data_IF_938866545228
#
_entry.id   IF_938866545228
#
_cell.length_a   1.000
_cell.length_b   1.000
_cell.length_c   1.000
_cell.angle_alpha   90.00
_cell.angle_beta   90.00
_cell.angle_gamma   90.00
#
_symmetry.space_group_name_H-M   'P 1'
#
loop_
_entity.id
_entity.type
_entity.pdbx_description
1 polymer ?
#
# COMPACT_ATOMS: atom_id res chain seq x y z
N UNK A 1 -72.11 -17.98 2.63
CA UNK A 1 -70.82 -17.53 1.27
C UNK A 1 -70.04 -16.64 2.29
N UNK A 2 -68.86 -16.90 2.62
CA UNK A 2 -68.12 -16.43 3.14
C UNK A 2 -66.72 -16.31 2.17
N UNK A 3 -66.97 -14.28 2.24
CA UNK A 3 -65.42 -14.15 1.78
C UNK A 3 -64.46 -13.69 2.64
N UNK A 4 -63.37 -14.59 1.55
CA UNK A 4 -62.28 -14.50 2.49
C UNK A 4 -61.44 -12.85 1.78
N UNK A 5 -60.88 -12.23 3.19
CA UNK A 5 -60.20 -10.98 2.78
C UNK A 5 -58.85 -11.81 2.86
N UNK A 6 -58.08 -11.42 1.37
CA UNK A 6 -56.43 -11.34 1.31
C UNK A 6 -55.81 -10.33 2.19
N UNK A 7 -55.43 -10.30 2.97
CA UNK A 7 -54.54 -9.19 3.52
C UNK A 7 -52.82 -9.61 2.54
N UNK A 8 -53.03 -8.79 1.98
CA UNK A 8 -51.71 -8.57 1.29
C UNK A 8 -50.56 -7.90 2.16
N UNK A 9 -50.03 -8.30 3.11
CA UNK A 9 -48.65 -7.58 3.62
C UNK A 9 -47.73 -7.35 2.59
N UNK A 10 -47.13 -5.98 2.65
CA UNK A 10 -46.23 -5.52 2.09
C UNK A 10 -45.34 -5.66 2.42
N UNK A 11 -44.07 -6.22 2.88
CA UNK A 11 -43.06 -6.38 3.45
C UNK A 11 -42.62 -5.20 2.50
N UNK A 12 -42.57 -3.99 3.22
CA UNK A 12 -41.07 -3.22 2.23
C UNK A 12 -39.72 -3.44 3.00
N UNK A 13 -39.03 -3.93 2.48
CA UNK A 13 -37.72 -4.05 2.57
C UNK A 13 -36.70 -3.04 2.98
N UNK A 14 -37.23 -2.13 3.84
CA UNK A 14 -36.14 -1.15 3.90
C UNK A 14 -34.68 -1.49 3.63
N UNK A 15 -34.13 -1.84 2.32
CA UNK A 15 -32.80 -1.73 2.95
C UNK A 15 -31.83 -0.63 3.04
N UNK A 16 -32.03 -0.80 4.74
CA UNK A 16 -31.05 0.31 5.18
C UNK A 16 -29.40 -0.43 4.81
N UNK A 17 -28.85 1.04 3.66
CA UNK A 17 -27.44 0.94 3.57
C UNK A 17 -27.16 1.32 4.90
N UNK A 18 -26.53 0.01 5.55
CA UNK A 18 -26.00 0.67 6.58
C UNK A 18 -24.14 1.11 5.89
N UNK A 19 -23.93 2.12 5.58
CA UNK A 19 -22.46 2.72 5.26
C UNK A 19 -22.80 2.73 6.85
N UNK A 20 -21.52 1.51 6.91
CA UNK A 20 -20.77 1.35 8.21
C UNK A 20 -19.53 2.56 8.01
N UNK A 21 -19.89 3.78 8.64
CA UNK A 21 -18.86 4.61 8.74
C UNK A 21 -18.43 4.25 9.45
N UNK A 22 -17.10 4.43 9.47
CA UNK A 22 -16.11 3.63 10.89
C UNK A 22 -16.28 5.29 11.54
N UNK A 23 -16.38 6.09 12.44
CA UNK A 23 -16.12 6.34 13.41
C UNK A 23 -15.02 7.71 13.25
N UNK A 24 -14.25 6.99 12.87
CA UNK A 24 -12.81 8.01 12.87
C UNK A 24 -12.66 8.42 11.55
N UNK A 25 -14.11 8.39 10.48
CA UNK A 25 -13.73 9.50 9.13
C UNK A 25 -14.83 10.29 9.10
N UNK A 26 -16.00 10.55 10.33
CA UNK A 26 -16.65 11.70 10.55
C UNK A 26 -16.20 12.99 10.25
N UNK A 27 -14.90 13.40 10.62
CA UNK A 27 -14.43 14.58 10.65
C UNK A 27 -14.15 15.22 8.94
N UNK A 28 -13.89 14.42 8.10
CA UNK A 28 -13.96 14.13 6.74
C UNK A 28 -15.01 14.35 5.95
N UNK A 29 -16.24 14.18 6.53
CA UNK A 29 -17.51 13.70 6.08
C UNK A 29 -18.35 14.67 5.05
N UNK A 30 -18.08 14.43 3.71
CA UNK A 30 -18.98 15.83 3.27
C UNK A 30 -17.70 16.91 2.74
N UNK A 31 -16.77 16.46 2.77
CA UNK A 31 -15.59 17.26 2.13
C UNK A 31 -14.99 16.66 0.66
N UNK A 32 -14.50 17.46 -0.04
CA UNK A 32 -14.13 17.68 -1.34
C UNK A 32 -12.90 17.95 -1.79
N UNK A 33 -11.98 17.50 -2.51
CA UNK A 33 -11.03 18.04 -3.14
C UNK A 33 -10.05 18.54 -2.13
N UNK A 34 -8.97 20.09 -2.12
CA UNK A 34 -8.35 20.13 -1.70
C UNK A 34 -8.75 20.39 0.00
N UNK A 35 -9.85 20.59 0.27
CA UNK A 35 -10.19 20.52 1.49
C UNK A 35 -10.25 19.40 2.51
N UNK A 36 -10.83 17.94 1.72
CA UNK A 36 -10.76 16.51 2.06
C UNK A 36 -9.48 16.33 2.36
N UNK A 37 -8.43 16.52 1.40
CA UNK A 37 -7.12 16.14 1.25
C UNK A 37 -6.14 16.95 2.79
N UNK A 38 -6.69 18.10 2.76
CA UNK A 38 -5.94 19.10 4.26
C UNK A 38 -6.50 17.73 5.79
N UNK A 39 -7.47 18.15 5.38
CA UNK A 39 -8.47 17.49 6.27
C UNK A 39 -7.86 15.82 6.84
N UNK A 40 -7.85 14.79 5.46
CA UNK A 40 -7.17 13.56 5.26
C UNK A 40 -5.64 14.10 6.09
N UNK A 41 -4.99 14.99 5.30
CA UNK A 41 -3.47 14.93 6.09
C UNK A 41 -3.53 15.03 7.61
N UNK A 42 -4.67 15.88 8.60
CA UNK A 42 -4.28 15.94 9.88
C UNK A 42 -4.85 14.56 10.32
N UNK A 43 -5.82 14.05 10.11
CA UNK A 43 -6.68 12.97 10.37
C UNK A 43 -5.54 11.62 10.57
N UNK A 44 -4.92 11.38 9.42
CA UNK A 44 -3.86 10.74 9.15
C UNK A 44 -2.60 10.42 9.71
N UNK A 45 -2.12 11.73 10.00
CA UNK A 45 -0.37 11.49 11.18
C UNK A 45 -0.81 10.62 11.74
N UNK A 46 0.78 9.79 11.45
CA UNK A 46 0.72 8.82 12.71
C UNK A 46 1.28 9.59 14.15
N UNK A 47 0.72 9.00 14.83
CA UNK A 47 1.39 9.26 16.12
C UNK A 47 2.45 8.89 16.68
N UNK A 48 3.21 7.41 16.45
CA UNK A 48 4.24 6.87 16.28
C UNK A 48 4.63 6.12 15.00
N UNK A 49 6.20 6.33 14.64
CA UNK A 49 6.08 5.91 14.02
C UNK A 49 8.16 4.70 14.50
N UNK A 50 8.10 3.34 13.94
CA UNK A 50 9.12 2.48 14.42
C UNK A 50 10.50 3.02 14.07
N UNK A 51 11.53 2.67 14.64
CA UNK A 51 13.15 2.80 13.99
C UNK A 51 13.00 2.06 12.60
N UNK A 52 13.78 2.67 11.84
CA UNK A 52 14.34 1.97 10.53
C UNK A 52 15.08 0.82 10.57
N UNK A 53 14.94 -0.21 10.20
CA UNK A 53 15.84 -1.48 10.21
C UNK A 53 15.90 -1.98 11.64
N UNK A 54 16.72 -2.00 12.20
CA UNK A 54 17.20 -2.88 13.57
C UNK A 54 16.64 -4.16 14.15
N UNK A 55 16.32 -3.98 15.61
CA UNK A 55 16.36 -5.38 15.84
C UNK A 55 15.08 -5.47 16.79
N UNK A 56 14.35 -6.15 16.72
CA UNK A 56 13.66 -6.58 17.95
C UNK A 56 12.38 -5.67 18.54
N UNK A 57 11.42 -5.45 19.40
CA UNK A 57 10.35 -4.28 19.49
C UNK A 57 11.17 -2.68 19.22
N UNK A 58 10.15 -1.68 18.55
CA UNK A 58 9.96 -1.01 18.26
C UNK A 58 10.84 -0.38 16.36
N UNK A 59 11.17 -1.30 15.93
CA UNK A 59 12.25 -1.28 14.66
C UNK A 59 11.58 -2.00 13.93
N UNK A 60 11.30 -1.63 12.21
CA UNK A 60 10.70 -1.87 11.12
C UNK A 60 10.54 -3.45 10.82
N UNK A 61 11.59 -4.47 11.21
CA UNK A 61 11.19 -5.70 11.14
C UNK A 61 10.42 -6.15 12.04
N UNK A 62 10.38 -5.94 13.47
CA UNK A 62 9.43 -6.10 14.50
C UNK A 62 7.50 -5.65 13.93
N UNK A 63 7.69 -4.51 13.34
CA UNK A 63 6.63 -3.76 12.75
C UNK A 63 5.93 -5.02 11.17
N UNK A 64 7.05 -5.56 11.13
CA UNK A 64 6.54 -6.42 9.47
C UNK A 64 5.94 -8.11 10.22
N UNK A 65 6.24 -8.08 11.17
CA UNK A 65 5.42 -8.92 12.00
C UNK A 65 4.03 -8.50 12.18
N UNK A 66 3.41 -7.75 12.84
CA UNK A 66 2.13 -7.36 12.55
C UNK A 66 1.52 -7.22 10.91
N UNK A 67 2.24 -7.09 10.18
CA UNK A 67 1.61 -6.49 8.94
C UNK A 67 1.55 -7.57 8.22
N UNK A 68 3.14 -8.30 8.13
CA UNK A 68 3.43 -8.94 6.65
C UNK A 68 3.63 -10.51 7.20
N UNK A 69 3.63 -10.91 8.13
CA UNK A 69 3.73 -12.38 8.55
C UNK A 69 2.54 -13.20 8.29
N UNK A 70 2.56 -14.11 7.92
CA UNK A 70 1.96 -15.09 7.26
C UNK A 70 1.67 -16.59 8.25
N UNK A 71 0.49 -17.04 7.46
CA UNK A 71 0.41 -18.31 8.76
C UNK A 71 1.53 -19.60 8.34
N UNK A 72 2.40 -19.87 9.04
CA UNK A 72 3.39 -20.88 9.13
C UNK A 72 4.88 -19.99 9.24
N UNK A 73 4.70 -18.88 9.15
CA UNK A 73 6.04 -18.35 9.37
C UNK A 73 6.51 -17.47 8.57
N UNK A 74 5.79 -17.23 7.24
CA UNK A 74 6.34 -16.82 6.03
C UNK A 74 6.16 -15.13 5.92
N UNK A 75 7.31 -14.53 5.50
CA UNK A 75 6.87 -13.56 5.44
C UNK A 75 6.49 -13.26 3.90
N UNK A 76 5.47 -12.25 4.00
CA UNK A 76 4.73 -11.65 3.02
C UNK A 76 5.25 -10.74 1.98
N UNK A 77 5.93 -11.66 0.77
CA UNK A 77 7.34 -10.49 -0.16
C UNK A 77 6.19 -10.24 -1.24
N UNK A 78 5.67 -9.02 -1.78
CA UNK A 78 5.07 -8.48 -2.68
C UNK A 78 5.70 -8.34 -4.03
N UNK A 79 7.23 -8.65 -4.23
CA UNK A 79 8.16 -8.56 -5.19
C UNK A 79 8.18 -9.69 -5.78
N UNK A 80 8.31 -11.01 -5.32
CA UNK A 80 8.85 -12.32 -5.31
C UNK A 80 8.22 -13.39 -4.95
N UNK A 81 8.15 -14.30 -5.79
CA UNK A 81 7.58 -15.60 -5.07
C UNK A 81 8.19 -16.29 -4.07
N UNK A 82 9.80 -15.92 -4.28
CA UNK A 82 10.35 -16.09 -3.12
C UNK A 82 9.77 -17.07 -2.05
N UNK A 83 10.30 -17.90 -0.78
CA UNK A 83 9.18 -18.19 -0.02
C UNK A 83 10.44 -18.13 1.09
N UNK A 84 9.76 -16.97 2.44
CA UNK A 84 10.97 -16.86 2.95
C UNK A 84 10.91 -16.64 4.28
N UNK A 85 11.30 -17.28 5.63
CA UNK A 85 10.68 -17.51 6.60
C UNK A 85 11.55 -16.09 7.78
N UNK A 86 10.50 -15.86 8.49
CA UNK A 86 10.27 -14.56 9.44
C UNK A 86 10.29 -14.77 10.69
N UNK A 87 11.48 -14.78 12.16
CA UNK A 87 11.08 -15.05 13.48
C UNK A 87 10.86 -13.85 13.66
N UNK A 88 10.14 -12.94 13.25
CA UNK A 88 8.96 -11.53 13.44
C UNK A 88 10.26 -10.49 14.50
N UNK A 89 11.26 -10.77 14.43
CA UNK A 89 12.47 -9.81 15.10
C UNK A 89 13.85 -9.66 13.94
N UNK A 90 14.30 -10.34 13.26
CA UNK A 90 15.63 -10.20 12.68
C UNK A 90 15.55 -10.03 11.36
N UNK A 91 15.92 -8.94 10.46
CA UNK A 91 16.20 -8.92 9.11
C UNK A 91 16.17 -10.41 8.66
N UNK A 92 15.04 -10.94 7.41
CA UNK A 92 14.87 -11.99 6.34
C UNK A 92 16.66 -12.02 5.99
N UNK A 93 17.14 -13.02 5.50
CA UNK A 93 18.41 -13.10 4.77
C UNK A 93 17.97 -13.30 2.71
N UNK A 94 18.78 -12.49 2.04
CA UNK A 94 18.03 -11.98 0.63
C UNK A 94 16.43 -11.07 0.70
N UNK A 95 16.53 -10.15 1.79
CA UNK A 95 15.35 -9.54 2.02
C UNK A 95 15.84 -7.94 1.71
N UNK A 96 15.22 -6.73 1.74
CA UNK A 96 14.89 -5.42 1.99
C UNK A 96 14.30 -4.87 2.71
N UNK A 97 14.42 -3.70 3.45
CA UNK A 97 13.64 -2.79 3.90
C UNK A 97 13.11 -2.05 2.63
N UNK A 98 12.00 -2.28 1.91
CA UNK A 98 11.45 -1.39 0.26
C UNK A 98 10.60 -0.38 1.00
N UNK A 99 11.20 1.19 0.27
CA UNK A 99 10.42 1.93 0.32
C UNK A 99 9.86 2.22 -1.47
N UNK A 100 8.15 1.77 -0.91
CA UNK A 100 7.43 1.74 -2.33
C UNK A 100 7.50 3.61 -3.02
N UNK A 101 7.39 4.11 -2.41
CA UNK A 101 7.49 5.70 -2.39
C UNK A 101 8.91 5.83 -1.94
N UNK A 102 9.90 6.51 -3.14
CA UNK A 102 11.04 6.49 -3.24
C UNK A 102 12.04 7.28 -2.18
N UNK A 103 12.43 6.60 -0.92
CA UNK A 103 13.24 7.86 -0.39
C UNK A 103 13.88 9.20 -0.72
N UNK A 104 14.29 8.76 -2.58
CA UNK A 104 15.25 9.83 -2.90
C UNK A 104 14.29 10.73 -3.77
N UNK A 105 12.88 11.02 -3.69
CA UNK A 105 12.62 11.78 -4.33
C UNK A 105 11.51 12.74 -3.15
N UNK A 106 12.14 12.78 -1.70
CA UNK A 106 12.32 13.64 -1.12
C UNK A 106 13.86 13.99 -0.01
N UNK A 107 14.79 13.59 -1.30
CA UNK A 107 15.95 13.37 -0.88
C UNK A 107 16.91 12.68 -0.17
N UNK A 108 16.49 11.57 0.56
CA UNK A 108 16.80 10.47 1.23
C UNK A 108 17.06 10.91 2.76
N UNK A 109 16.16 12.32 3.20
CA UNK A 109 15.62 12.82 4.38
C UNK A 109 15.31 11.40 6.08
N UNK A 110 15.70 11.20 6.81
CA UNK A 110 15.57 10.24 7.60
C UNK A 110 14.47 10.95 8.54
N UNK A 111 13.05 11.11 7.82
CA UNK A 111 12.30 11.75 8.83
C UNK A 111 10.69 10.53 9.32
N UNK A 112 9.50 10.75 9.81
CA UNK A 112 8.32 10.05 10.02
C UNK A 112 8.04 9.31 8.44
N UNK A 113 7.94 10.05 7.51
CA UNK A 113 8.03 9.33 5.95
C UNK A 113 9.14 8.37 5.91
N UNK A 114 10.10 8.33 6.19
CA UNK A 114 11.08 7.36 6.16
C UNK A 114 11.23 5.73 6.78
N UNK A 115 10.20 6.25 7.74
CA UNK A 115 9.87 5.17 8.99
C UNK A 115 8.64 4.48 8.47
N UNK A 116 7.36 5.14 8.24
CA UNK A 116 6.39 5.16 8.31
C UNK A 116 6.06 3.92 7.38
N UNK A 117 5.67 2.33 8.00
CA UNK A 117 5.17 1.23 7.55
C UNK A 117 4.28 1.38 6.87
N UNK A 118 3.45 2.16 6.13
CA UNK A 118 2.37 2.44 5.06
C UNK A 118 3.35 2.46 3.84
N UNK A 119 4.48 3.19 3.88
CA UNK A 119 5.30 3.01 2.82
C UNK A 119 6.28 1.91 3.14
N UNK A 120 6.62 1.15 4.07
CA UNK A 120 7.63 0.05 4.25
C UNK A 120 7.04 -1.15 3.81
N UNK A 121 7.55 -1.90 3.24
CA UNK A 121 7.42 -3.79 2.90
C UNK A 121 8.96 -4.39 2.48
N UNK A 122 8.71 -5.73 3.33
CA UNK A 122 9.82 -6.83 3.34
C UNK A 122 9.92 -6.50 1.53
N UNK A 123 11.04 -6.79 0.99
CA UNK A 123 11.25 -7.29 -0.43
C UNK A 123 12.17 -8.20 -0.99
N UNK A 124 12.06 -9.02 -1.48
CA UNK A 124 13.21 -9.43 -2.48
C UNK A 124 14.23 -8.80 -2.40
N UNK A 125 15.24 -9.05 -2.58
CA UNK A 125 16.80 -7.75 -2.11
C UNK A 125 16.96 -7.47 -4.13
N UNK A 126 16.67 -8.70 -5.14
CA UNK A 126 16.75 -8.77 -6.05
C UNK A 126 15.86 -7.82 -6.96
N UNK A 127 14.70 -8.37 -7.04
CA UNK A 127 13.67 -7.52 -6.94
C UNK A 127 13.32 -5.68 -7.10
N UNK A 128 13.63 -5.69 -5.51
CA UNK A 128 13.64 -4.02 -5.09
C UNK A 128 14.95 -3.51 -5.78
N UNK A 129 16.58 -3.82 -5.99
CA UNK A 129 17.40 -3.47 -6.75
C UNK A 129 16.94 -3.34 -8.11
N UNK A 130 16.26 -4.34 -8.70
CA UNK A 130 15.68 -3.73 -10.29
C UNK A 130 14.66 -3.15 -10.40
N UNK A 131 13.78 -2.84 -9.32
CA UNK A 131 13.15 -1.96 -9.06
C UNK A 131 13.46 0.04 -9.20
N UNK A 132 14.65 -0.44 -8.39
CA UNK A 132 14.90 1.36 -7.83
C UNK A 132 13.58 2.21 -7.43
N UNK A 133 14.41 3.20 -7.91
CA UNK A 133 13.63 4.19 -7.31
C UNK A 133 12.70 4.62 -8.18
N UNK A 134 12.51 3.79 -10.06
CA UNK A 134 11.55 3.81 -10.79
C UNK A 134 9.87 4.28 -10.13
N UNK A 135 9.47 5.20 -11.10
CA UNK A 135 7.57 5.19 -10.99
C UNK A 135 6.86 3.74 -11.16
N UNK A 136 5.81 3.53 -10.46
CA UNK A 136 4.92 2.43 -10.69
C UNK A 136 4.56 2.84 -12.06
N UNK A 137 4.06 2.17 -12.95
CA UNK A 137 3.46 2.48 -14.61
C UNK A 137 3.17 0.70 -15.20
N UNK A 138 3.35 1.19 -16.28
CA UNK A 138 2.69 0.09 -17.29
C UNK A 138 3.96 -0.14 -18.21
N UNK A 139 4.63 -1.25 -18.10
CA UNK A 139 5.61 -1.79 -18.71
C UNK A 139 4.96 -2.07 -20.57
N UNK A 140 5.71 -1.29 -21.39
CA UNK A 140 4.60 -0.97 -22.91
C UNK A 140 5.54 -1.94 -24.26
N UNK A 141 6.93 -2.09 -23.51
CA UNK A 141 8.06 -2.49 -24.37
C UNK A 141 8.68 -3.97 -23.57
N UNK A 142 9.52 -4.76 -23.96
CA UNK A 142 10.01 -6.12 -23.59
C UNK A 142 10.47 -5.44 -22.37
N UNK A 143 10.50 -6.10 -21.37
CA UNK A 143 10.64 -5.62 -19.79
C UNK A 143 12.59 -6.30 -19.86
N UNK A 144 13.28 -5.32 -19.13
CA UNK A 144 14.59 -5.39 -18.35
C UNK A 144 14.54 -6.67 -17.72
N UNK A 145 13.57 -6.35 -16.45
CA UNK A 145 13.73 -7.27 -15.63
C UNK A 145 12.51 -8.07 -15.35
N UNK A 146 11.54 -9.47 -15.35
CA UNK A 146 10.48 -10.20 -15.01
C UNK A 146 10.64 -10.75 -14.10
N UNK A 147 10.09 -11.37 -13.09
CA UNK A 147 10.16 -12.45 -12.12
C UNK A 147 9.09 -13.07 -12.10
N UNK A 148 7.65 -12.71 -12.73
CA UNK A 148 6.34 -13.09 -12.52
C UNK A 148 5.59 -12.16 -11.16
N UNK A 149 5.85 -11.63 -10.83
CA UNK A 149 5.52 -10.88 -9.65
C UNK A 149 5.99 -9.60 -9.69
N UNK A 150 6.83 -8.40 -10.06
CA UNK A 150 7.29 -7.31 -10.84
C UNK A 150 8.03 -7.48 -12.08
N UNK A 151 7.84 -6.32 -12.95
CA UNK A 151 8.51 -5.92 -14.42
C UNK A 151 8.88 -5.13 -14.22
N UNK A 152 10.18 -4.70 -14.90
CA UNK A 152 10.41 -3.29 -14.91
C UNK A 152 11.68 -2.90 -16.42
N UNK A 153 10.90 -2.19 -16.83
CA UNK A 153 10.90 -1.76 -18.60
C UNK A 153 10.56 -0.59 -19.02
N UNK A 154 10.15 -0.07 -20.15
CA UNK A 154 10.13 1.15 -20.70
C UNK A 154 9.12 1.02 -21.36
N UNK A 155 8.66 2.34 -20.68
CA UNK A 155 6.94 3.01 -20.65
C UNK A 155 7.14 4.26 -21.46
N UNK A 156 5.53 4.61 -22.28
CA UNK A 156 5.52 5.96 -22.42
C UNK A 156 4.90 6.86 -21.59
N UNK A 157 5.87 7.99 -21.42
CA UNK A 157 5.15 9.36 -20.61
C UNK A 157 3.82 9.78 -20.71
N UNK A 158 3.57 9.81 -20.24
CA UNK A 158 1.95 10.76 -20.19
C UNK A 158 2.11 12.27 -20.60
N UNK A 159 3.08 12.93 -20.53
CA UNK A 159 3.75 14.61 -20.34
C UNK A 159 4.20 14.63 -21.83
N UNK A 160 5.36 13.72 -22.31
CA UNK A 160 6.19 13.90 -23.45
C UNK A 160 6.74 12.60 -24.19
N UNK A 161 6.29 12.57 -25.21
CA UNK A 161 5.99 11.39 -26.05
C UNK A 161 7.44 10.80 -25.70
N UNK A 162 8.22 10.54 -24.59
CA UNK A 162 9.36 9.99 -24.52
C UNK A 162 8.81 8.44 -23.54
N UNK A 163 9.84 7.74 -23.30
CA UNK A 163 10.24 6.40 -23.07
C UNK A 163 11.17 6.75 -21.43
N UNK A 164 10.18 6.27 -20.65
CA UNK A 164 10.48 6.28 -19.08
C UNK A 164 10.72 4.75 -18.78
N UNK A 165 11.91 4.35 -17.85
CA UNK A 165 11.59 3.57 -16.87
C UNK A 165 11.08 3.65 -15.70
N UNK A 166 10.04 2.38 -16.19
CA UNK A 166 8.98 1.92 -14.52
C UNK A 166 9.06 0.71 -14.15
N UNK A 167 8.74 0.74 -13.00
CA UNK A 167 8.09 -1.04 -12.98
C UNK A 167 6.47 -1.15 -12.71
N UNK A 168 6.26 -2.50 -13.13
CA UNK A 168 5.12 -2.86 -13.03
C UNK A 168 4.58 -4.10 -12.20
N UNK A 169 3.87 -3.90 -10.45
CA UNK A 169 3.62 -5.05 -10.23
C UNK A 169 2.55 -5.43 -11.03
N UNK A 170 2.23 -7.45 -10.46
CA UNK A 170 1.49 -8.15 -10.71
C UNK A 170 0.03 -7.46 -10.14
N UNK A 171 -1.08 -7.95 -10.83
CA UNK A 171 -2.07 -7.37 -10.49
C UNK A 171 -2.88 -7.57 -9.53
N UNK A 172 -2.38 -8.02 -8.47
CA UNK A 172 -3.17 -8.67 -7.20
C UNK A 172 -2.55 -7.36 -6.37
N UNK A 173 -1.58 -6.87 -6.69
CA UNK A 173 -0.75 -6.13 -5.48
C UNK A 173 -0.60 -4.50 -6.25
N UNK A 174 -1.07 -4.17 -7.11
CA UNK A 174 -1.52 -2.87 -8.07
C UNK A 174 -1.83 -1.89 -6.79
N UNK A 175 -3.35 -2.51 -6.61
CA UNK A 175 -3.74 -2.07 -4.99
C UNK A 175 -3.40 -1.53 -4.25
N UNK A 176 -2.28 -2.26 -3.27
CA UNK A 176 -1.63 -2.13 -2.35
C UNK A 176 -0.98 -1.51 -2.23
N UNK A 177 0.19 -0.93 -3.40
CA UNK A 177 1.08 -0.29 -4.16
C UNK A 177 0.67 1.25 -4.56
N UNK A 178 -0.52 1.17 -4.99
CA UNK A 178 -1.08 2.69 -5.21
C UNK A 178 -1.86 2.84 -4.28
N UNK A 179 -3.00 2.29 -3.07
CA UNK A 179 -2.60 2.75 -1.94
C UNK A 179 -1.73 3.73 -1.04
N UNK A 180 -0.36 3.10 -1.24
CA UNK A 180 0.75 3.27 -0.77
C UNK A 180 0.83 5.12 -0.92
N UNK A 181 1.22 5.00 -2.23
CA UNK A 181 1.59 6.01 -3.20
C UNK A 181 0.56 7.00 -2.77
N UNK A 182 -1.10 7.06 -2.36
CA UNK A 182 -1.82 7.82 -2.29
C UNK A 182 -1.71 8.46 -0.92
N UNK A 183 -1.62 7.35 0.15
CA UNK A 183 -1.21 7.45 1.38
C UNK A 183 -0.23 8.66 2.03
N UNK A 184 1.21 8.38 1.11
CA UNK A 184 2.13 8.85 0.98
C UNK A 184 2.14 10.61 0.80
N UNK A 185 1.32 10.67 -0.52
CA UNK A 185 1.01 11.96 -1.13
C UNK A 185 0.27 12.74 -0.06
N UNK A 186 -0.87 12.06 0.48
CA UNK A 186 -1.69 12.71 1.57
C UNK A 186 -1.08 13.24 3.12
N UNK A 187 -0.51 11.53 3.57
CA UNK A 187 0.11 12.04 4.54
C UNK A 187 1.24 12.68 4.68
N UNK A 188 2.59 12.92 3.96
CA UNK A 188 3.79 13.94 3.65
C UNK A 188 3.39 14.70 2.74
N UNK A 189 2.27 15.72 2.45
CA UNK A 189 2.58 16.68 1.14
C UNK A 189 3.13 18.11 1.47
N UNK A 190 3.87 18.06 2.72
CA UNK A 190 4.95 19.45 2.46
C UNK A 190 5.99 18.88 1.99
#
# INVERSE_FOLDING_TARGET
>A
MRKLFSLFSVWMLAVMTLSAQHPYYYSVEGLTKGELKTALHELIQPDYVLSYGGKGEGYTWSGFKAADWMEGGQVRDRYSHEIRYFDGENAVEGMNIEHVFANSWWGHTVNNAYCDLFNLFPSDATANGRKSNNPMGVVTEAPAFDNGVIKVGRSISYREDSLITVWEPADEWKGDFARTFFYMATCYED
#
